data_IF_469150436038
#
_entry.id   IF_469150436038
#
_cell.length_a   1.000
_cell.length_b   1.000
_cell.length_c   1.000
_cell.angle_alpha   90.00
_cell.angle_beta   90.00
_cell.angle_gamma   90.00
#
_symmetry.space_group_name_H-M   'P 1'
#
loop_
_entity.id
_entity.type
_entity.pdbx_description
1 polymer ?
#
# COMPACT_ATOMS: atom_id res chain seq x y z
N UNK A 1 -14.68 -2.91 -3.51
CA UNK A 1 -13.46 -2.64 -3.23
C UNK A 1 -12.98 -2.20 -1.91
N UNK A 2 -11.47 -2.62 -1.59
CA UNK A 2 -11.21 -1.92 -0.50
C UNK A 2 -10.01 -0.96 -1.01
N UNK A 3 -10.07 0.02 0.46
CA UNK A 3 -8.83 0.87 0.15
C UNK A 3 -7.67 0.37 1.09
N UNK A 4 -6.31 0.68 0.89
CA UNK A 4 -5.56 0.57 1.45
C UNK A 4 -4.04 1.35 1.18
N UNK A 5 -3.26 1.56 1.95
CA UNK A 5 -2.19 2.25 2.55
C UNK A 5 -1.10 1.40 2.12
N UNK A 6 0.29 1.53 1.35
CA UNK A 6 1.27 1.22 1.37
C UNK A 6 2.65 1.56 1.35
N UNK A 7 3.30 1.35 2.20
CA UNK A 7 4.76 2.12 2.46
C UNK A 7 5.55 1.37 2.27
N UNK A 8 6.75 2.27 1.82
CA UNK A 8 8.08 1.58 1.46
C UNK A 8 9.18 2.52 1.77
N UNK A 9 9.58 2.79 3.17
CA UNK A 9 10.80 3.68 3.74
C UNK A 9 9.76 4.74 4.00
N UNK A 10 10.11 6.19 3.47
CA UNK A 10 9.95 7.24 3.26
C UNK A 10 8.57 7.40 2.57
N UNK A 11 8.35 6.32 1.51
CA UNK A 11 7.23 6.76 0.51
C UNK A 11 6.34 6.09 0.98
N UNK A 12 5.17 6.32 0.65
CA UNK A 12 3.81 5.78 0.36
C UNK A 12 2.68 6.05 -0.83
N UNK A 13 1.85 5.55 -1.01
CA UNK A 13 0.66 5.68 -1.94
C UNK A 13 -0.93 4.96 -1.57
N UNK A 14 -1.93 4.88 -2.19
CA UNK A 14 -2.96 4.58 -1.81
C UNK A 14 -3.49 3.62 -3.09
N UNK A 15 -3.87 2.21 -2.76
CA UNK A 15 -4.36 1.28 -4.05
C UNK A 15 -5.70 1.03 -3.45
N UNK A 16 -6.45 0.53 -4.30
CA UNK A 16 -7.66 -0.30 -4.26
C UNK A 16 -7.67 -1.92 -4.46
N UNK A 17 -8.08 -2.74 -4.00
CA UNK A 17 -7.71 -4.14 -3.83
C UNK A 17 -8.99 -4.70 -3.19
N UNK A 18 -9.15 -5.84 -3.51
CA UNK A 18 -9.73 -7.02 -2.83
C UNK A 18 -9.24 -7.42 -1.52
N UNK A 19 -7.92 -7.56 -1.68
CA UNK A 19 -7.00 -8.26 -0.69
C UNK A 19 -5.79 -7.15 -0.32
N UNK A 20 -4.80 -7.97 0.88
CA UNK A 20 -3.57 -6.71 1.19
C UNK A 20 -2.42 -7.63 0.56
N UNK A 21 -2.76 -9.16 -0.28
CA UNK A 21 -1.84 -9.18 -1.34
C UNK A 21 -1.88 -8.53 -2.64
N UNK A 22 -3.05 -8.43 -3.11
CA UNK A 22 -3.56 -7.66 -4.35
C UNK A 22 -3.04 -6.39 -4.38
N UNK A 23 -3.35 -5.76 -2.95
CA UNK A 23 -2.54 -4.25 -3.06
C UNK A 23 -1.57 -3.82 -2.67
N UNK A 24 -0.85 -5.13 -2.18
CA UNK A 24 1.19 -5.27 -2.39
C UNK A 24 1.11 -4.96 -3.25
N UNK A 25 0.88 -6.06 -4.64
CA UNK A 25 1.33 -6.45 -6.00
C UNK A 25 1.15 -4.70 -6.49
N UNK A 26 0.20 -4.34 -6.27
CA UNK A 26 -0.38 -3.02 -7.02
C UNK A 26 0.73 -2.02 -6.87
N UNK A 27 0.67 -1.83 -5.23
CA UNK A 27 1.48 -0.47 -5.08
C UNK A 27 3.38 -0.77 -5.33
N UNK A 28 3.40 -2.07 -6.13
CA UNK A 28 4.86 -2.52 -6.26
C UNK A 28 5.58 -1.37 -7.49
N UNK A 29 4.56 -1.14 -8.20
CA UNK A 29 5.56 -0.35 -9.57
C UNK A 29 4.94 1.20 -9.41
N UNK A 30 4.02 1.55 -8.65
CA UNK A 30 4.23 2.66 -8.41
C UNK A 30 5.40 3.01 -7.29
N UNK A 31 5.20 2.20 -6.23
CA UNK A 31 6.46 3.09 -5.31
C UNK A 31 7.70 2.78 -5.78
N UNK A 32 8.11 1.82 -6.92
CA UNK A 32 9.24 1.73 -7.68
C UNK A 32 9.38 3.21 -8.70
N UNK A 33 8.54 3.52 -9.09
CA UNK A 33 8.50 4.85 -10.12
C UNK A 33 9.22 5.79 -8.64
N UNK A 34 8.47 5.62 -7.45
CA UNK A 34 8.80 6.85 -6.54
C UNK A 34 10.35 6.71 -6.35
N UNK A 35 10.52 5.52 -5.95
CA UNK A 35 12.08 5.37 -5.48
C UNK A 35 13.42 5.24 -6.45
N UNK A 36 12.86 5.26 -8.08
CA UNK A 36 13.92 5.88 -8.56
C UNK A 36 14.57 4.81 -9.11
N UNK A 37 16.27 4.83 -8.29
CA UNK A 37 16.97 3.68 -8.63
C UNK A 37 17.27 2.96 -7.17
N UNK A 38 16.81 3.18 -6.26
CA UNK A 38 16.83 1.96 -5.26
C UNK A 38 15.73 1.29 -5.49
N UNK A 39 15.71 -0.59 -5.31
CA UNK A 39 15.11 -1.13 -5.82
C UNK A 39 14.05 -1.80 -4.85
N UNK A 40 12.65 -1.60 -5.07
CA UNK A 40 11.88 -1.53 -3.97
C UNK A 40 11.35 -3.65 -4.27
N UNK A 41 11.16 -4.16 -3.20
CA UNK A 41 10.66 -5.51 -3.00
C UNK A 41 9.67 -5.55 -2.47
N UNK A 42 8.66 -6.37 -3.24
CA UNK A 42 7.43 -6.40 -2.69
C UNK A 42 7.04 -6.72 -1.43
N UNK A 43 8.13 -7.89 -0.48
CA UNK A 43 8.16 -7.97 0.86
C UNK A 43 8.43 -6.80 1.64
N UNK A 44 8.99 -5.88 1.32
CA UNK A 44 9.33 -4.56 1.97
C UNK A 44 7.96 -3.74 2.18
N UNK A 45 7.46 -4.04 1.61
CA UNK A 45 5.83 -2.89 1.31
C UNK A 45 4.99 -3.17 2.29
N UNK A 46 4.72 -2.37 3.78
CA UNK A 46 3.52 -2.62 4.62
C UNK A 46 2.48 -1.74 4.10
N UNK A 47 1.82 -3.03 4.40
CA UNK A 47 0.42 -2.55 3.48
C UNK A 47 -0.90 -2.27 4.66
N UNK A 48 -1.60 -1.60 4.82
CA UNK A 48 -2.62 -1.14 5.73
C UNK A 48 -3.92 -0.90 5.39
N UNK A 49 -5.01 -1.67 6.20
CA UNK A 49 -6.10 -1.32 5.85
C UNK A 49 -6.92 0.09 5.86
N UNK A 50 -7.52 0.97 4.77
CA UNK A 50 -8.02 2.52 4.95
C UNK A 50 -9.05 2.41 5.21
N UNK A 51 -9.50 1.37 4.08
CA UNK A 51 -11.35 1.51 4.07
C UNK A 51 -11.90 -0.05 3.92
N UNK A 52 -12.72 -0.25 4.23
CA UNK A 52 -13.31 -1.65 3.31
C UNK A 52 -14.58 -1.52 3.28
N UNK A 53 -14.81 -2.04 1.91
CA UNK A 53 -16.20 -1.44 0.95
C UNK A 53 -16.55 -0.56 0.67
N UNK A 54 -15.59 0.28 1.09
CA UNK A 54 -16.56 2.16 1.43
C UNK A 54 -16.19 2.48 2.83
N UNK A 55 -16.43 1.58 3.41
CA UNK A 55 -16.30 2.16 5.09
C UNK A 55 -15.41 2.74 5.42
N UNK A 56 -15.15 3.72 5.94
CA UNK A 56 -13.18 4.58 6.43
C UNK A 56 -13.40 4.12 7.54
N UNK A 57 -12.57 3.18 7.51
CA UNK A 57 -11.40 2.67 9.18
C UNK A 57 -10.53 3.47 9.42
N UNK A 58 -10.33 4.00 10.78
CA UNK A 58 -9.03 4.80 11.18
C UNK A 58 -8.57 3.85 11.99
N UNK A 59 -7.88 2.87 11.70
CA UNK A 59 -6.97 2.67 12.24
C UNK A 59 -5.52 3.02 12.78
N UNK A 60 -6.25 3.85 14.07
CA UNK A 60 -4.99 4.58 14.89
C UNK A 60 -3.98 3.21 15.15
N UNK A 61 -2.76 3.10 14.90
CA UNK A 61 -2.09 1.97 15.17
C UNK A 61 -0.91 2.75 16.21
N UNK A 62 -1.26 2.74 17.96
CA UNK A 62 -0.44 3.30 18.77
C UNK A 62 0.16 1.91 19.47
#
# INVERSE_FOLDING_TARGET
>A
MNKYGAIWKELGVEVMAETTYAAQGLALPLLQAMAGRRKVKQYEITVMLLELKGVEYVHIAN
#
